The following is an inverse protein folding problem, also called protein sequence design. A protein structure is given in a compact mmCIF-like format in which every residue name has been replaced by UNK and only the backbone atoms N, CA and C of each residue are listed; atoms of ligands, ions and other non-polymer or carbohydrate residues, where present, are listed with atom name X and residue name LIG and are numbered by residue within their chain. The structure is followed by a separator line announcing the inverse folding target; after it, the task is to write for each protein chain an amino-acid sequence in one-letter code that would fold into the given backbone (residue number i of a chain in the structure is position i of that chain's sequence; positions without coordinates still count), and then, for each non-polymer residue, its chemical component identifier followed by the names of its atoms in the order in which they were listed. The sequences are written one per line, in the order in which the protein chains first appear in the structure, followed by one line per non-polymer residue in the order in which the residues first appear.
data_IF_121705790824
#
_entry.id   IF_121705790824
#
_cell.length_a   1.000
_cell.length_b   1.000
_cell.length_c   1.000
_cell.angle_alpha   90.00
_cell.angle_beta   90.00
_cell.angle_gamma   90.00
#
_symmetry.space_group_name_H-M   'P 1'
#
loop_
_entity.id
_entity.type
_entity.pdbx_description
1 polymer ?
#
# COMPACT_ATOMS: atom_id res chain seq x y z
N UNK A 1 -49.63 6.11 14.03
CA UNK A 1 -49.49 7.07 13.27
C UNK A 1 -48.13 6.82 12.76
N UNK A 2 -48.45 6.16 11.39
CA UNK A 2 -46.87 6.07 10.61
C UNK A 2 -46.59 7.66 9.90
N UNK A 3 -45.45 7.97 10.55
CA UNK A 3 -44.97 9.10 10.19
C UNK A 3 -44.46 9.08 8.59
N UNK A 4 -45.10 9.66 7.41
CA UNK A 4 -44.69 9.53 6.16
C UNK A 4 -43.20 10.13 5.93
N UNK A 5 -42.33 10.20 5.64
CA UNK A 5 -41.43 10.66 5.92
C UNK A 5 -41.46 11.05 4.09
N UNK A 6 -40.89 12.18 4.26
CA UNK A 6 -41.42 13.50 3.05
C UNK A 6 -40.25 13.13 1.89
N UNK A 7 -40.55 12.71 0.90
CA UNK A 7 -40.18 12.16 -0.57
C UNK A 7 -38.86 12.94 -0.70
N UNK A 8 -39.01 14.58 -0.50
CA UNK A 8 -38.11 15.50 -0.45
C UNK A 8 -36.96 15.19 0.05
N UNK A 9 -37.04 14.49 1.23
CA UNK A 9 -36.10 14.35 2.50
C UNK A 9 -35.48 12.69 1.46
N UNK A 10 -36.16 11.82 1.19
CA UNK A 10 -35.99 11.13 0.75
C UNK A 10 -34.56 10.91 -0.77
N UNK A 11 -35.29 11.83 -1.65
CA UNK A 11 -34.53 12.41 -3.00
C UNK A 11 -33.07 12.85 -2.22
N UNK A 12 -33.38 14.00 -1.43
CA UNK A 12 -32.18 14.88 -0.81
C UNK A 12 -30.82 13.69 -0.56
N UNK A 13 -31.37 12.82 0.58
CA UNK A 13 -30.45 11.48 1.07
C UNK A 13 -30.10 10.77 0.02
N UNK A 14 -30.43 10.18 -1.22
CA UNK A 14 -30.19 9.28 -2.23
C UNK A 14 -29.15 10.17 -2.82
N UNK A 15 -29.17 11.45 -3.33
CA UNK A 15 -28.46 12.20 -4.03
C UNK A 15 -27.23 12.40 -2.99
N UNK A 16 -27.29 12.87 -1.87
CA UNK A 16 -25.98 12.55 -1.09
C UNK A 16 -25.34 11.36 -0.79
N UNK A 17 -25.77 10.13 -0.71
CA UNK A 17 -25.48 9.24 -0.62
C UNK A 17 -25.00 8.65 -1.96
N UNK A 18 -25.21 9.23 -2.78
CA UNK A 18 -24.27 8.59 -4.18
C UNK A 18 -23.24 9.67 -4.72
N UNK A 19 -23.04 11.10 -4.39
CA UNK A 19 -22.20 12.01 -3.99
C UNK A 19 -21.19 11.31 -3.19
N UNK A 20 -21.42 10.95 -2.09
CA UNK A 20 -20.80 10.38 -1.12
C UNK A 20 -19.73 8.99 -1.68
N UNK A 21 -20.76 8.10 -2.26
CA UNK A 21 -19.98 6.92 -3.05
C UNK A 21 -19.11 7.12 -4.10
N UNK A 22 -19.50 8.26 -4.70
CA UNK A 22 -18.79 8.73 -6.34
C UNK A 22 -17.73 9.24 -5.65
N UNK A 23 -17.40 10.15 -4.98
CA UNK A 23 -16.06 10.79 -3.90
C UNK A 23 -15.25 9.65 -3.81
N UNK A 24 -15.63 8.75 -3.01
CA UNK A 24 -15.27 7.20 -2.17
C UNK A 24 -14.46 6.55 -3.48
N UNK A 25 -15.25 6.52 -4.59
CA UNK A 25 -14.50 6.23 -5.85
C UNK A 25 -14.03 6.14 -6.10
N UNK A 26 -13.58 7.58 -6.22
CA UNK A 26 -12.69 8.73 -7.11
C UNK A 26 -11.41 8.64 -5.80
N UNK A 27 -11.39 8.42 -4.79
CA UNK A 27 -10.49 8.26 -3.17
C UNK A 27 -9.70 7.07 -3.45
N UNK A 28 -10.45 5.85 -3.69
CA UNK A 28 -10.09 4.74 -4.19
C UNK A 28 -9.01 4.72 -5.21
N UNK A 29 -9.79 5.34 -6.43
CA UNK A 29 -8.89 5.24 -7.55
C UNK A 29 -7.55 6.05 -7.82
N UNK A 30 -7.71 6.82 -7.04
CA UNK A 30 -6.52 7.95 -6.72
C UNK A 30 -5.19 7.63 -5.92
N UNK A 31 -5.96 6.48 -4.57
CA UNK A 31 -4.95 5.89 -3.85
C UNK A 31 -4.34 5.02 -4.76
N UNK A 32 -4.92 3.98 -5.50
CA UNK A 32 -4.30 2.95 -6.38
C UNK A 32 -2.97 3.30 -7.11
N UNK A 33 -3.62 4.43 -7.73
CA UNK A 33 -2.33 5.14 -8.55
C UNK A 33 -1.20 5.88 -7.97
N UNK A 34 -1.59 5.99 -6.41
CA UNK A 34 -0.16 6.36 -5.80
C UNK A 34 0.26 5.19 -5.63
N UNK A 35 -0.31 4.46 -4.96
CA UNK A 35 0.04 2.75 -4.84
C UNK A 35 1.14 2.38 -6.18
N UNK A 36 0.53 1.94 -6.91
CA UNK A 36 1.15 1.88 -8.20
C UNK A 36 2.76 3.06 -8.69
N UNK A 37 2.38 4.19 -8.27
CA UNK A 37 3.59 4.71 -8.59
C UNK A 37 4.56 4.99 -8.03
N UNK A 38 4.54 4.47 -6.74
CA UNK A 38 5.45 4.64 -5.46
C UNK A 38 5.99 2.76 -5.70
N UNK A 39 5.17 1.85 -5.91
CA UNK A 39 5.80 0.43 -6.34
C UNK A 39 6.79 0.84 -7.57
N UNK A 40 6.57 1.66 -8.74
CA UNK A 40 7.61 1.99 -9.68
C UNK A 40 8.25 2.80 -9.44
N UNK A 41 8.48 3.56 -8.26
CA UNK A 41 9.82 4.40 -8.16
C UNK A 41 10.74 3.35 -7.14
N UNK A 42 9.73 2.66 -6.27
CA UNK A 42 10.77 1.74 -5.35
C UNK A 42 11.46 0.41 -6.35
N UNK A 43 10.91 0.28 -6.98
CA UNK A 43 11.52 -0.87 -8.23
C UNK A 43 13.18 -0.07 -8.99
N UNK A 44 12.33 1.39 -9.45
CA UNK A 44 13.67 1.94 -10.00
C UNK A 44 14.71 2.49 -8.86
N UNK A 45 14.43 2.58 -7.60
CA UNK A 45 15.08 3.14 -6.78
C UNK A 45 16.44 1.68 -6.19
N UNK A 46 15.77 0.27 -6.07
CA UNK A 46 15.86 -0.49 -6.13
C UNK A 46 17.07 -1.20 -6.81
N UNK A 47 16.81 -0.87 -8.42
CA UNK A 47 18.22 -1.06 -9.38
C UNK A 47 19.42 -0.19 -8.82
N UNK A 48 19.54 1.06 -8.19
CA UNK A 48 21.08 1.31 -7.35
C UNK A 48 21.88 0.51 -6.68
N UNK A 49 21.11 -0.67 -6.34
CA UNK A 49 21.79 -2.01 -5.81
C UNK A 49 22.74 -2.30 -6.28
N UNK A 50 24.01 -2.20 -5.48
CA UNK A 50 25.73 -2.18 -6.09
C UNK A 50 26.06 -1.20 -7.25
N UNK A 51 25.44 -0.42 -7.34
CA UNK A 51 25.99 0.95 -8.08
C UNK A 51 26.32 1.81 -7.09
N UNK A 52 25.33 2.06 -5.91
CA UNK A 52 25.56 3.05 -4.79
C UNK A 52 25.42 2.13 -3.58
N UNK A 53 25.78 2.86 -2.34
CA UNK A 53 25.90 2.44 -1.13
C UNK A 53 24.67 1.70 -0.75
N UNK A 54 25.10 -0.17 0.02
CA UNK A 54 23.66 -0.43 -0.06
C UNK A 54 22.43 0.38 1.41
N UNK A 55 23.35 1.00 2.40
CA UNK A 55 22.90 2.18 3.04
C UNK A 55 21.93 2.73 2.62
N UNK A 56 22.22 3.35 1.41
CA UNK A 56 21.41 5.04 0.88
C UNK A 56 20.49 3.63 0.08
N UNK A 57 20.60 2.91 -1.01
CA UNK A 57 19.19 2.22 -1.17
C UNK A 57 18.17 1.55 -0.22
N UNK A 58 18.78 1.22 0.83
CA UNK A 58 17.89 0.28 2.02
C UNK A 58 17.06 2.21 2.62
N UNK A 59 17.99 2.95 2.77
CA UNK A 59 17.25 3.83 3.38
C UNK A 59 16.19 4.95 2.37
N UNK A 60 16.23 5.44 1.28
CA UNK A 60 16.02 5.56 0.47
C UNK A 60 14.51 4.67 -0.11
N UNK A 61 14.44 2.66 -0.40
CA UNK A 61 13.70 2.42 -0.75
C UNK A 61 12.70 1.85 0.92
N UNK A 62 13.33 1.37 1.36
CA UNK A 62 13.10 0.44 2.79
C UNK A 62 12.35 1.60 3.70
N UNK A 63 13.26 2.33 3.96
CA UNK A 63 12.77 3.42 5.24
C UNK A 63 11.64 4.14 4.62
N UNK A 64 12.16 4.97 3.46
CA UNK A 64 11.06 6.55 3.19
C UNK A 64 10.77 5.88 1.90
N UNK A 65 10.54 4.98 0.83
CA UNK A 65 9.35 4.70 0.20
C UNK A 65 8.39 4.03 0.53
N UNK A 66 9.27 2.64 1.41
CA UNK A 66 7.71 0.98 1.49
C UNK A 66 7.30 1.51 2.90
N UNK A 67 7.87 2.12 3.80
CA UNK A 67 7.37 2.37 5.16
C UNK A 67 6.46 3.46 5.42
N UNK A 68 6.69 4.44 4.75
CA UNK A 68 6.36 5.70 4.63
C UNK A 68 5.10 5.61 3.83
N UNK A 69 5.06 5.15 2.79
CA UNK A 69 4.03 5.12 1.48
C UNK A 69 3.32 4.11 1.25
N UNK A 70 3.75 3.11 1.04
CA UNK A 70 3.40 1.79 0.50
C UNK A 70 2.87 1.07 1.56
N UNK A 71 3.46 0.73 2.87
CA UNK A 71 2.50 0.13 3.91
C UNK A 71 1.64 0.19 4.42
N UNK A 72 1.39 1.58 4.38
CA UNK A 72 0.21 2.65 4.70
C UNK A 72 -0.96 1.83 3.80
N UNK A 73 -0.92 2.10 2.75
CA UNK A 73 -1.52 1.44 1.43
C UNK A 73 -2.29 0.09 1.71
N UNK A 74 -1.23 -0.64 2.15
CA UNK A 74 -0.93 -2.07 2.38
C UNK A 74 -2.23 -2.60 3.83
N UNK A 75 -1.56 -1.52 5.16
CA UNK A 75 -2.61 -1.74 6.10
C UNK A 75 -4.05 -1.52 5.55
N UNK A 76 -4.53 -0.40 4.99
CA UNK A 76 -5.67 -0.11 4.51
C UNK A 76 -6.43 -0.79 3.51
N UNK A 77 -5.34 -1.75 2.93
CA UNK A 77 -6.28 -2.65 1.81
C UNK A 77 -6.74 -3.97 2.51
N UNK A 78 -7.70 -4.27 2.56
CA UNK A 78 -8.81 -5.52 3.20
C UNK A 78 -8.07 -7.04 2.64
N UNK A 79 -7.73 -7.90 3.97
CA UNK A 79 -7.28 -9.14 3.60
C UNK A 79 -7.86 -9.44 2.06
N UNK A 80 -7.40 -10.11 1.34
CA UNK A 80 -7.72 -10.77 -0.29
C UNK A 80 -6.80 -10.66 -1.37
N UNK A 81 -7.11 -10.93 -2.37
CA UNK A 81 -6.40 -11.04 -3.48
C UNK A 81 -5.62 -10.05 -3.69
N UNK A 82 -6.40 -8.81 -3.77
CA UNK A 82 -5.64 -7.58 -3.79
C UNK A 82 -4.72 -7.12 -3.05
N UNK A 83 -4.74 -7.52 -1.68
CA UNK A 83 -3.92 -7.50 -0.92
C UNK A 83 -2.85 -8.32 -0.90
N UNK A 84 -2.64 -9.40 -1.75
CA UNK A 84 -1.93 -10.51 -1.75
C UNK A 84 -1.01 -9.72 -3.19
N UNK A 85 -1.79 -9.41 -3.98
CA UNK A 85 -0.72 -8.94 -5.49
C UNK A 85 0.08 -7.95 -4.86
N UNK A 86 -0.32 -6.93 -4.37
CA UNK A 86 0.07 -5.32 -4.12
C UNK A 86 1.74 -6.38 -3.13
N UNK A 87 1.30 -6.63 -2.36
CA UNK A 87 2.55 -7.43 -1.13
C UNK A 87 3.59 -8.35 -2.34
N UNK A 88 3.46 -9.14 -2.99
CA UNK A 88 3.50 -9.83 -4.12
C UNK A 88 4.57 -8.84 -5.24
N UNK A 89 3.85 -7.67 -5.50
CA UNK A 89 4.49 -6.75 -6.51
C UNK A 89 5.58 -6.25 -5.62
N UNK A 90 5.38 -6.12 -4.36
CA UNK A 90 6.42 -4.94 -3.45
C UNK A 90 7.88 -5.91 -2.90
N UNK A 91 7.42 -7.75 -2.92
CA UNK A 91 8.58 -8.68 -2.96
C UNK A 91 9.70 -8.63 -3.69
N UNK A 92 8.65 -8.70 -5.05
CA UNK A 92 9.25 -9.11 -6.55
C UNK A 92 10.40 -8.00 -7.00
N UNK A 93 10.11 -6.41 -6.01
CA UNK A 93 11.13 -5.52 -6.04
C UNK A 93 12.58 -6.00 -5.33
N UNK A 94 12.38 -6.08 -4.62
CA UNK A 94 13.51 -6.31 -3.04
C UNK A 94 14.39 -7.67 -3.85
N UNK A 95 16.00 -7.16 -3.61
CA UNK A 95 17.04 -7.93 -4.16
C UNK A 95 17.53 -9.24 -3.68
N UNK A 96 17.42 -10.42 -4.05
CA UNK A 96 17.82 -11.23 -3.30
C UNK A 96 19.52 -11.38 -2.39
N UNK A 97 20.42 -10.78 -3.01
CA UNK A 97 21.35 -10.43 -2.62
C UNK A 97 21.09 -10.31 -1.04
N UNK A 98 19.93 -9.29 -0.64
CA UNK A 98 20.45 -8.58 0.71
C UNK A 98 20.12 -9.91 1.40
N UNK A 99 19.18 -10.76 1.05
CA UNK A 99 19.16 -12.08 2.28
C UNK A 99 19.97 -13.42 2.07
N UNK A 100 21.19 -12.95 1.38
CA UNK A 100 22.02 -14.16 1.72
C UNK A 100 22.81 -14.34 2.82
N UNK A 101 22.90 -13.31 3.38
CA UNK A 101 23.79 -13.56 4.88
C UNK A 101 23.05 -13.76 6.25
N UNK A 102 21.56 -13.64 6.19
CA UNK A 102 20.74 -13.53 6.73
C UNK A 102 20.33 -14.86 7.92
N UNK A 103 20.93 -14.74 9.05
CA UNK A 103 20.24 -16.16 10.25
C UNK A 103 18.86 -16.49 8.98
N UNK A 104 18.77 -17.57 10.05
CA UNK A 104 16.82 -18.47 9.85
C UNK A 104 16.44 -17.77 10.63
N UNK A 105 15.16 -17.02 9.71
CA UNK A 105 14.16 -16.63 10.60
C UNK A 105 14.27 -14.83 11.25
N UNK A 106 15.47 -14.11 10.91
CA UNK A 106 16.49 -12.83 10.56
C UNK A 106 15.80 -12.03 9.59
N UNK A 107 15.12 -10.92 9.40
CA UNK A 107 15.04 -10.10 8.15
C UNK A 107 15.67 -8.64 8.33
N UNK A 108 15.56 -7.80 7.42
CA UNK A 108 16.24 -6.77 7.40
C UNK A 108 15.61 -6.00 8.60
N UNK A 109 16.14 -4.45 9.17
CA UNK A 109 14.97 -4.05 10.25
C UNK A 109 14.35 -3.33 9.77
N UNK A 110 14.27 -2.63 8.49
CA UNK A 110 13.63 -1.62 7.71
C UNK A 110 12.17 -2.90 7.04
N UNK A 111 12.37 -4.30 6.89
CA UNK A 111 11.53 -4.85 6.45
C UNK A 111 10.12 -5.42 7.26
N UNK A 112 10.57 -5.09 8.71
CA UNK A 112 10.09 -5.93 9.82
C UNK A 112 9.00 -5.39 10.22
N UNK A 113 8.39 -4.44 9.52
CA UNK A 113 7.03 -4.23 9.73
C UNK A 113 6.38 -4.81 8.53
N UNK A 114 6.86 -4.88 7.52
CA UNK A 114 6.37 -5.24 6.00
C UNK A 114 6.07 -6.90 6.49
N UNK A 115 6.99 -7.48 6.88
CA UNK A 115 7.04 -8.70 7.62
C UNK A 115 5.94 -9.17 8.47
N UNK A 116 5.66 -8.45 9.32
CA UNK A 116 4.65 -8.55 10.31
C UNK A 116 3.38 -8.33 9.53
N UNK A 117 3.42 -7.40 8.57
CA UNK A 117 1.95 -7.67 7.84
C UNK A 117 1.59 -8.98 6.64
N UNK A 118 3.14 -9.28 6.35
CA UNK A 118 2.96 -10.56 5.65
C UNK A 118 2.19 -11.91 6.32
N UNK A 119 2.42 -12.06 7.43
CA UNK A 119 2.17 -12.86 8.14
C UNK A 119 0.68 -12.83 9.50
N UNK A 120 -0.03 -11.48 8.93
CA UNK A 120 -1.47 -11.72 9.36
C UNK A 120 -2.30 -12.15 8.65
#
# INVERSE_FOLDING_TARGET
SKQKINPFFTFFLLSLTSAVEDKASLCSKFQERRFWSAVKLLSNVLLWDGVVQEDTVRDLGLSKLLNRYLLLNLLNTPPGPDNIEKCNKVVACLPERWFQELKSGSTLPELQNFCQHLLR
#
